data_IF_933762023329
#
_entry.id   IF_933762023329
#
_cell.length_a   1.000
_cell.length_b   1.000
_cell.length_c   1.000
_cell.angle_alpha   90.00
_cell.angle_beta   90.00
_cell.angle_gamma   90.00
#
_symmetry.space_group_name_H-M   'P 1'
#
loop_
_entity.id
_entity.type
_entity.pdbx_description
1 polymer ?
#
# COMPACT_ATOMS: atom_id res chain seq x y z
N UNK A 1 9.71 0.47 12.74
CA UNK A 1 9.28 -0.42 11.94
C UNK A 1 8.44 -0.92 12.52
N UNK A 2 7.06 -0.53 12.21
CA UNK A 2 6.15 -1.92 12.91
C UNK A 2 5.91 -3.00 12.49
N UNK A 3 6.65 -4.31 12.85
CA UNK A 3 6.17 -5.98 12.11
C UNK A 3 5.46 -6.13 12.61
N UNK A 4 4.17 -6.62 11.64
CA UNK A 4 2.92 -6.78 11.65
C UNK A 4 3.17 -8.52 12.31
N UNK A 5 2.44 -8.53 13.48
CA UNK A 5 2.24 -10.00 14.49
C UNK A 5 1.34 -10.46 13.92
N UNK A 6 1.14 -11.85 14.42
CA UNK A 6 0.72 -12.89 14.12
C UNK A 6 0.07 -13.03 15.63
N UNK A 7 -1.11 -13.05 15.81
CA UNK A 7 -1.70 -13.67 17.12
C UNK A 7 -2.67 -14.97 16.67
N UNK A 8 -1.99 -15.74 17.56
CA UNK A 8 -3.41 -17.14 17.65
C UNK A 8 -3.98 -17.33 18.78
N UNK A 9 -5.33 -17.31 18.48
CA UNK A 9 -6.28 -17.73 20.03
C UNK A 9 -7.21 -18.89 19.69
N UNK A 10 -8.14 -19.62 20.18
CA UNK A 10 -8.95 -20.31 20.05
C UNK A 10 -10.45 -19.91 20.05
N UNK A 11 -11.40 -20.74 19.47
CA UNK A 11 -12.37 -19.94 18.93
C UNK A 11 -13.07 -19.76 20.34
N UNK A 12 -13.18 -19.94 21.40
CA UNK A 12 -13.82 -19.30 22.83
C UNK A 12 -13.17 -18.59 23.31
N UNK A 13 -11.81 -18.24 23.14
CA UNK A 13 -11.23 -16.86 23.51
C UNK A 13 -11.47 -15.76 22.89
N UNK A 14 -11.73 -16.03 21.31
CA UNK A 14 -11.72 -15.39 20.31
C UNK A 14 -13.32 -14.62 20.28
N UNK A 15 -14.30 -15.59 21.12
CA UNK A 15 -15.30 -15.04 20.97
C UNK A 15 -15.77 -14.61 22.40
N UNK A 16 -14.58 -14.63 23.63
CA UNK A 16 -15.00 -13.44 24.66
C UNK A 16 -14.16 -12.67 24.61
N UNK A 17 -13.07 -12.29 23.78
CA UNK A 17 -12.32 -10.86 23.67
C UNK A 17 -12.75 -10.60 22.31
N UNK A 18 -14.18 -10.81 21.72
CA UNK A 18 -14.27 -10.44 20.33
C UNK A 18 -13.95 -8.85 19.85
N UNK A 19 -14.56 -8.02 20.33
CA UNK A 19 -14.42 -6.18 20.14
C UNK A 19 -12.91 -6.19 20.47
N UNK A 20 -12.32 -6.49 21.28
CA UNK A 20 -10.78 -6.25 21.53
C UNK A 20 -10.21 -6.62 20.66
N UNK A 21 -10.60 -7.81 20.01
CA UNK A 21 -9.75 -8.15 18.80
C UNK A 21 -9.62 -7.56 17.34
N UNK A 22 -11.55 -6.95 17.64
CA UNK A 22 -11.14 -5.69 16.05
C UNK A 22 -10.59 -4.43 16.68
N UNK A 23 -10.28 -3.94 17.62
CA UNK A 23 -9.88 -2.91 17.82
C UNK A 23 -8.12 -3.26 17.27
N UNK A 24 -7.72 -4.46 18.32
CA UNK A 24 -6.21 -4.84 18.08
C UNK A 24 -5.86 -4.86 16.73
N UNK A 25 -7.03 -5.41 15.35
CA UNK A 25 -6.83 -5.61 14.60
C UNK A 25 -6.42 -4.64 13.21
N UNK A 26 -7.26 -3.46 13.43
CA UNK A 26 -7.50 -2.36 13.19
C UNK A 26 -6.24 -1.49 13.37
N UNK A 27 -5.97 -1.28 14.65
CA UNK A 27 -5.34 -0.08 15.23
C UNK A 27 -3.51 -0.60 15.29
N UNK A 28 -3.28 -2.25 15.26
CA UNK A 28 -2.31 -2.47 15.13
C UNK A 28 -1.70 -3.23 14.22
N UNK A 29 -2.87 -3.12 12.72
CA UNK A 29 -2.72 -4.14 12.02
C UNK A 29 -2.24 -5.05 11.95
N UNK A 30 -2.48 -5.85 13.21
CA UNK A 30 -2.28 -7.09 13.44
C UNK A 30 -3.03 -8.22 12.91
N UNK A 31 -2.33 -9.54 12.37
CA UNK A 31 -3.42 -10.96 11.98
C UNK A 31 -3.80 -11.78 13.31
N UNK A 32 -4.87 -11.86 13.32
CA UNK A 32 -5.58 -12.57 14.52
C UNK A 32 -5.75 -14.27 13.70
N UNK A 33 -5.40 -15.27 13.83
CA UNK A 33 -5.46 -16.69 13.68
C UNK A 33 -6.42 -17.23 14.99
N UNK A 34 -7.70 -17.68 14.60
CA UNK A 34 -8.76 -18.59 15.03
C UNK A 34 -8.29 -20.12 14.77
N UNK A 35 -7.63 -20.71 15.91
CA UNK A 35 -7.33 -22.07 15.28
C UNK A 35 -8.49 -22.81 16.23
N UNK A 36 -9.59 -23.57 15.35
CA UNK A 36 -10.37 -24.85 14.97
C UNK A 36 -9.98 -26.09 15.42
N UNK A 37 -10.09 -26.57 16.76
CA UNK A 37 -9.79 -28.28 17.16
C UNK A 37 -10.48 -28.52 15.91
N UNK A 38 -9.49 -29.62 15.07
CA UNK A 38 -10.33 -30.13 14.20
C UNK A 38 -10.69 -29.25 12.57
N UNK A 39 -10.92 -28.07 12.83
CA UNK A 39 -11.37 -27.74 11.37
C UNK A 39 -9.76 -26.59 10.80
N UNK A 40 -10.41 -26.14 9.83
CA UNK A 40 -9.41 -25.18 9.33
C UNK A 40 -9.58 -23.95 9.99
N UNK A 41 -8.33 -23.43 10.07
CA UNK A 41 -8.07 -22.31 11.08
C UNK A 41 -8.83 -20.71 10.24
N UNK A 42 -8.93 -19.83 10.79
CA UNK A 42 -9.20 -19.06 9.80
C UNK A 42 -8.90 -17.62 10.57
N UNK A 43 -8.82 -16.25 9.83
CA UNK A 43 -7.59 -15.34 10.33
C UNK A 43 -8.75 -14.02 10.06
N UNK A 44 -8.84 -13.56 11.49
CA UNK A 44 -9.28 -11.78 11.18
C UNK A 44 -8.39 -10.65 11.01
N UNK A 45 -8.77 -10.19 10.04
CA UNK A 45 -7.77 -9.29 9.04
C UNK A 45 -8.44 -7.80 8.71
N UNK A 46 -8.23 -6.71 9.03
CA UNK A 46 -8.98 -5.39 9.03
C UNK A 46 -8.99 -5.26 7.57
N UNK A 47 -10.13 -4.96 6.32
CA UNK A 47 -10.85 -4.60 6.03
C UNK A 47 -9.44 -3.89 4.72
N UNK A 48 -8.95 -3.01 5.12
CA UNK A 48 -8.18 -2.06 4.84
C UNK A 48 -6.71 -3.08 4.36
N UNK A 49 -6.46 -3.67 5.13
CA UNK A 49 -5.10 -4.37 5.30
C UNK A 49 -5.25 -5.82 3.84
N UNK A 50 -6.58 -6.57 4.13
CA UNK A 50 -6.66 -7.14 3.15
C UNK A 50 -6.84 -6.54 1.74
N UNK A 51 -7.43 -5.40 1.42
CA UNK A 51 -7.69 -4.67 0.19
C UNK A 51 -5.72 -4.44 -0.29
N UNK A 52 -5.23 -4.14 0.71
CA UNK A 52 -4.05 -3.57 -0.13
C UNK A 52 -3.32 -4.80 -0.62
N UNK A 53 -3.57 -5.95 0.77
CA UNK A 53 -2.62 -7.09 -0.01
C UNK A 53 -3.11 -7.50 -1.04
N UNK A 54 -4.27 -7.40 -1.45
CA UNK A 54 -5.24 -8.11 -2.70
C UNK A 54 -4.20 -7.51 -4.20
N UNK A 55 -4.48 -6.05 -3.60
CA UNK A 55 -4.17 -5.05 -4.72
C UNK A 55 -2.45 -5.13 -4.77
N UNK A 56 -1.58 -5.21 -4.10
CA UNK A 56 -0.23 -5.40 -3.74
C UNK A 56 0.15 -6.99 -4.75
N UNK A 57 -1.18 -8.05 -4.52
CA UNK A 57 -0.64 -8.98 -5.44
C UNK A 57 -1.38 -9.27 -6.62
N UNK A 58 -2.34 -8.44 -7.08
CA UNK A 58 -2.82 -7.78 -8.72
C UNK A 58 -1.67 -7.22 -9.16
N UNK A 59 -0.59 -6.23 -8.63
CA UNK A 59 0.10 -5.62 -8.80
C UNK A 59 1.25 -6.52 -9.34
N UNK A 60 1.59 -7.61 -8.60
CA UNK A 60 2.57 -8.21 -9.21
C UNK A 60 2.40 -9.53 -9.99
N UNK A 61 1.04 -9.71 -10.05
CA UNK A 61 0.53 -11.29 -10.88
C UNK A 61 1.45 -11.24 -12.45
N UNK A 62 1.83 -9.91 -12.44
CA UNK A 62 2.24 -9.58 -13.87
C UNK A 62 3.57 -9.82 -13.63
N UNK A 63 4.42 -10.44 -14.17
CA UNK A 63 6.11 -10.41 -14.49
C UNK A 63 6.51 -9.17 -14.75
N UNK A 64 5.77 -8.78 -16.16
CA UNK A 64 6.33 -7.53 -16.34
C UNK A 64 6.23 -6.00 -15.84
N UNK A 65 4.91 -6.04 -14.97
CA UNK A 65 3.95 -5.41 -14.01
C UNK A 65 4.81 -5.31 -13.20
N UNK A 66 5.15 -6.17 -12.09
CA UNK A 66 6.60 -6.67 -11.65
C UNK A 66 7.81 -5.87 -11.50
N UNK A 67 8.28 -6.02 -12.45
CA UNK A 67 9.51 -5.73 -12.93
C UNK A 67 9.47 -3.86 -12.84
N UNK A 68 8.49 -3.53 -13.32
CA UNK A 68 8.13 -1.72 -14.02
C UNK A 68 7.90 -1.48 -13.10
N UNK A 69 7.20 -1.81 -11.33
CA UNK A 69 7.31 -1.70 -10.37
C UNK A 69 8.35 -1.03 -9.30
N UNK A 70 9.17 -2.66 -9.70
CA UNK A 70 10.35 -2.40 -8.66
C UNK A 70 11.47 -1.51 -9.13
N UNK A 71 11.75 -1.52 -10.13
CA UNK A 71 12.58 -0.45 -11.05
C UNK A 71 11.99 1.04 -11.02
N UNK A 72 10.50 1.19 -10.41
CA UNK A 72 10.51 2.45 -10.26
C UNK A 72 10.43 3.08 -8.58
N UNK A 73 10.30 1.96 -8.03
CA UNK A 73 10.92 2.40 -6.56
C UNK A 73 12.58 2.22 -6.47
N UNK A 74 13.17 1.67 -7.25
CA UNK A 74 14.20 1.75 -7.21
C UNK A 74 14.73 3.34 -7.69
N UNK A 75 14.18 3.69 -8.80
CA UNK A 75 14.00 5.19 -9.32
C UNK A 75 14.14 5.66 -8.11
N UNK A 76 13.11 6.08 -7.64
CA UNK A 76 12.42 6.83 -6.74
C UNK A 76 13.35 7.04 -5.32
N UNK A 77 13.53 6.12 -5.05
CA UNK A 77 14.89 6.33 -3.64
C UNK A 77 15.82 6.78 -4.31
N UNK A 78 16.62 6.06 -5.28
CA UNK A 78 17.75 6.70 -6.05
C UNK A 78 17.48 8.35 -5.96
N UNK A 79 16.60 8.40 -6.11
CA UNK A 79 16.14 10.44 -6.66
C UNK A 79 16.35 11.03 -5.26
N UNK A 80 15.45 10.68 -3.94
CA UNK A 80 15.64 11.23 -3.16
C UNK A 80 16.63 11.33 -2.13
N UNK A 81 17.81 10.59 -2.80
CA UNK A 81 19.05 11.02 -2.13
C UNK A 81 19.93 11.46 -2.91
N UNK A 82 19.34 12.06 -4.18
CA UNK A 82 20.04 13.66 -5.03
C UNK A 82 19.55 14.69 -4.76
N UNK A 83 20.37 15.68 -4.30
CA UNK A 83 20.02 17.08 -4.50
C UNK A 83 19.29 17.64 -5.98
N UNK A 84 18.12 17.89 -5.35
CA UNK A 84 17.48 18.61 -6.91
C UNK A 84 17.56 20.13 -6.17
N UNK A 85 18.20 21.17 -7.70
CA UNK A 85 17.74 22.32 -7.21
C UNK A 85 16.39 22.89 -7.53
N UNK A 86 15.78 23.48 -6.53
CA UNK A 86 14.78 23.79 -6.61
C UNK A 86 13.90 24.89 -7.41
N UNK A 87 13.39 24.19 -8.17
CA UNK A 87 12.73 25.09 -9.70
C UNK A 87 11.83 25.51 -9.42
N UNK A 88 11.62 27.04 -9.09
CA UNK A 88 10.38 27.46 -9.77
C UNK A 88 8.86 26.66 -10.08
N UNK A 89 7.75 26.96 -9.28
CA UNK A 89 6.58 26.05 -9.61
C UNK A 89 6.23 26.27 -11.27
N UNK A 90 6.35 27.60 -11.51
CA UNK A 90 6.41 28.20 -12.81
C UNK A 90 6.83 27.53 -14.07
N UNK A 91 8.26 27.61 -13.60
CA UNK A 91 9.81 27.00 -14.21
C UNK A 91 8.87 25.08 -14.66
N UNK A 92 8.60 24.11 -13.41
CA UNK A 92 8.25 22.86 -13.53
C UNK A 92 7.19 22.82 -14.55
N UNK A 93 6.34 23.43 -14.40
CA UNK A 93 4.94 23.87 -14.87
C UNK A 93 5.49 23.81 -16.70
N UNK A 94 6.20 24.92 -16.99
CA UNK A 94 6.31 25.12 -18.47
C UNK A 94 7.16 24.32 -19.18
N UNK A 95 8.28 23.25 -18.00
CA UNK A 95 9.25 22.50 -18.84
C UNK A 95 8.29 20.99 -18.93
N UNK A 96 7.15 21.05 -17.55
CA UNK A 96 6.92 19.82 -18.37
C UNK A 96 5.10 19.91 -19.14
N UNK A 97 4.87 20.95 -19.79
CA UNK A 97 3.93 21.25 -20.44
C UNK A 97 4.57 20.88 -21.75
N UNK A 98 6.08 21.80 -22.31
CA UNK A 98 6.81 21.26 -23.03
C UNK A 98 7.14 19.86 -23.85
N UNK A 99 7.52 18.94 -22.37
CA UNK A 99 7.86 17.58 -22.91
C UNK A 99 7.06 16.62 -22.83
N UNK A 100 5.02 17.05 -22.48
CA UNK A 100 4.42 16.70 -22.63
C UNK A 100 3.74 16.68 -23.90
N UNK A 101 4.01 17.82 -24.69
CA UNK A 101 3.57 18.58 -25.91
C UNK A 101 2.12 18.92 -25.46
N UNK A 102 1.87 19.31 -24.36
CA UNK A 102 0.52 19.90 -24.10
C UNK A 102 0.69 21.72 -24.33
N UNK A 103 1.09 21.39 -25.56
CA UNK A 103 1.29 23.82 -25.64
C UNK A 103 -0.75 24.00 -26.19
N UNK A 104 -0.26 24.99 -25.19
CA UNK A 104 -1.74 25.98 -24.67
C UNK A 104 -2.43 26.11 -26.06
N UNK A 105 -3.56 25.75 -26.61
CA UNK A 105 -4.72 26.28 -27.15
C UNK A 105 -4.95 27.64 -26.75
N UNK A 106 -4.50 28.76 -27.37
CA UNK A 106 -5.06 30.06 -27.03
C UNK A 106 -6.16 30.49 -27.77
N UNK A 107 -7.50 30.09 -26.44
CA UNK A 107 -8.80 30.82 -26.75
C UNK A 107 -8.33 32.45 -27.21
N UNK A 108 -8.01 32.61 -28.40
CA UNK A 108 -8.56 33.46 -28.89
C UNK A 108 -9.92 33.96 -29.18
N UNK A 109 -10.41 34.92 -28.74
CA UNK A 109 -11.96 35.64 -28.50
C UNK A 109 -11.69 36.10 -29.59
#
# INVERSE_FOLDING_TARGET
MYYATIQTTTPTEARKQFFALLEKVTDLRNLVVINRKGKENVVLIAESDLSSLLETAYLLKSPENARHLLAAIERSQARDTQPVEPKSTEQAISELKQELGIDQEKVTV
#
